data_IF_329096232017
#
_entry.id   IF_329096232017
#
_cell.length_a   1.000
_cell.length_b   1.000
_cell.length_c   1.000
_cell.angle_alpha   90.00
_cell.angle_beta   90.00
_cell.angle_gamma   90.00
#
_symmetry.space_group_name_H-M   'P 1'
#
loop_
_entity.id
_entity.type
_entity.pdbx_description
1 polymer ?
#
# COMPACT_ATOMS: atom_id res chain seq x y z
N UNK A 1 20.03 54.62 -0.71
CA UNK A 1 18.25 54.10 -0.47
C UNK A 1 18.52 52.66 -1.27
N UNK A 2 18.06 51.66 0.11
CA UNK A 2 17.81 50.60 -0.37
C UNK A 2 16.25 50.17 -0.90
N UNK A 3 16.64 49.63 -2.25
CA UNK A 3 15.13 49.22 -2.57
C UNK A 3 15.31 47.77 -2.45
N UNK A 4 14.38 47.17 -1.00
CA UNK A 4 14.21 45.95 -1.13
C UNK A 4 13.07 45.77 -1.91
N UNK A 5 13.15 45.18 -3.44
CA UNK A 5 12.69 44.09 -3.79
C UNK A 5 12.35 42.84 -3.22
N UNK A 6 11.12 42.58 -2.60
CA UNK A 6 10.85 41.05 -1.90
C UNK A 6 11.25 40.18 -2.51
N UNK A 7 11.96 39.61 -2.44
CA UNK A 7 12.54 38.37 -2.74
C UNK A 7 11.62 37.10 -1.68
N UNK A 8 10.81 37.06 -2.56
CA UNK A 8 9.38 35.76 -2.51
C UNK A 8 9.87 34.80 -3.32
N UNK A 9 10.89 34.33 -2.00
CA UNK A 9 11.87 33.16 -2.69
C UNK A 9 10.32 32.06 -2.11
N UNK A 10 9.22 31.41 -3.12
CA UNK A 10 8.34 30.80 -2.86
C UNK A 10 9.07 29.67 -2.36
N UNK A 11 9.92 28.54 -1.24
CA UNK A 11 10.18 27.72 -0.83
C UNK A 11 8.91 27.42 0.26
N UNK A 12 7.32 27.41 -0.23
CA UNK A 12 6.39 27.30 0.49
C UNK A 12 5.11 27.07 -0.25
N UNK A 13 5.07 25.77 -1.96
CA UNK A 13 3.94 26.16 -2.18
C UNK A 13 3.78 24.65 -2.50
N UNK A 14 4.61 23.98 -1.76
CA UNK A 14 4.50 21.90 -2.17
C UNK A 14 4.77 21.51 -0.52
N UNK A 15 3.89 22.36 0.73
CA UNK A 15 3.41 21.60 2.08
C UNK A 15 2.12 21.30 2.04
N UNK A 16 1.85 21.47 0.77
CA UNK A 16 -0.05 21.23 0.53
C UNK A 16 -0.08 19.88 0.79
N UNK A 17 -0.79 19.46 2.05
CA UNK A 17 -1.60 18.32 2.22
C UNK A 17 -0.81 16.88 2.54
N UNK A 18 0.13 17.25 3.64
CA UNK A 18 0.43 15.33 3.83
C UNK A 18 -0.81 15.06 5.42
N UNK A 19 -2.04 14.83 4.32
CA UNK A 19 -2.58 14.03 5.59
C UNK A 19 -2.27 12.58 5.66
N UNK A 20 -1.60 12.08 6.32
CA UNK A 20 -0.88 11.20 6.80
C UNK A 20 -1.46 10.87 8.12
N UNK A 21 -2.40 10.21 8.35
CA UNK A 21 -2.78 9.31 9.53
C UNK A 21 -1.64 8.48 10.41
N UNK A 22 -1.84 7.87 11.61
CA UNK A 22 -0.98 7.00 11.96
C UNK A 22 -1.35 5.38 11.30
N UNK A 23 0.12 5.39 11.24
CA UNK A 23 0.04 3.83 11.19
C UNK A 23 -0.72 2.48 11.36
N UNK A 24 -1.63 1.72 10.97
CA UNK A 24 -2.23 0.60 11.99
C UNK A 24 -1.28 0.03 12.89
N UNK A 25 -1.72 0.29 13.97
CA UNK A 25 -1.26 -0.64 15.06
C UNK A 25 -1.06 -2.86 15.03
N UNK A 26 -1.98 -2.58 14.05
CA UNK A 26 -2.21 -4.06 14.03
C UNK A 26 -1.78 -4.51 12.29
N UNK A 27 -0.49 -3.76 11.70
CA UNK A 27 0.33 -4.39 10.78
C UNK A 27 0.84 -5.28 10.95
N UNK A 28 1.76 -6.23 10.37
CA UNK A 28 2.01 -7.45 10.61
C UNK A 28 1.33 -8.65 10.46
N UNK A 29 2.20 -9.77 10.71
CA UNK A 29 1.52 -11.54 10.61
C UNK A 29 1.03 -11.35 12.02
N UNK A 30 -0.25 -11.61 12.02
CA UNK A 30 -0.43 -11.51 13.52
C UNK A 30 -1.62 -13.50 13.85
N UNK A 31 -0.66 -14.35 14.34
CA UNK A 31 -1.48 -15.18 14.46
C UNK A 31 -1.66 -16.46 13.50
N UNK A 32 -0.23 -15.67 12.34
CA UNK A 32 -0.06 -16.50 11.13
C UNK A 32 -0.69 -16.11 10.28
N UNK A 33 -1.82 -15.20 10.02
CA UNK A 33 -2.64 -14.66 9.23
C UNK A 33 -2.46 -12.88 9.14
N UNK A 34 -2.30 -11.82 8.13
CA UNK A 34 -2.75 -10.82 7.53
C UNK A 34 -3.90 -9.92 9.27
N UNK A 35 -4.06 -9.31 9.76
CA UNK A 35 -5.09 -8.76 10.19
C UNK A 35 -6.81 -7.95 9.26
N UNK A 36 -7.62 -8.72 9.85
CA UNK A 36 -8.72 -8.42 9.07
C UNK A 36 -9.20 -6.99 8.93
N UNK A 37 -9.42 -6.58 7.68
CA UNK A 37 -9.98 -5.29 7.78
C UNK A 37 -11.52 -5.33 8.56
N UNK A 38 -11.31 -3.62 9.37
CA UNK A 38 -12.07 -3.20 10.38
C UNK A 38 -13.36 -2.67 9.60
N UNK A 39 -13.96 -2.65 8.62
CA UNK A 39 -14.93 -2.43 7.75
C UNK A 39 -14.49 -1.80 5.55
N UNK A 40 -15.38 -2.36 5.31
CA UNK A 40 -15.31 -2.14 3.39
C UNK A 40 -14.90 -0.83 2.87
N UNK A 41 -15.12 0.31 4.13
CA UNK A 41 -14.95 1.43 3.86
C UNK A 41 -13.68 2.32 3.25
N UNK A 42 -12.62 1.93 4.01
CA UNK A 42 -11.32 1.96 4.01
C UNK A 42 -10.08 1.15 3.87
N UNK A 43 -10.41 0.03 4.09
CA UNK A 43 -9.76 -1.20 3.36
C UNK A 43 -10.13 -2.33 2.89
N UNK A 44 -9.95 -3.12 1.94
CA UNK A 44 -9.82 -4.11 1.54
C UNK A 44 -9.17 -5.70 1.72
N UNK A 45 -9.38 -6.68 1.92
CA UNK A 45 -8.31 -8.00 2.00
C UNK A 45 -8.48 -8.88 0.46
N UNK A 46 -7.69 -9.68 0.47
CA UNK A 46 -7.79 -10.68 -0.60
C UNK A 46 -6.90 -11.73 -0.08
N UNK A 47 -7.20 -12.75 -0.98
CA UNK A 47 -6.40 -14.61 -0.91
C UNK A 47 -6.63 -14.57 -2.23
N UNK A 48 -5.22 -14.75 -2.78
CA UNK A 48 -5.00 -15.52 -3.87
C UNK A 48 -4.15 -16.90 -3.66
N UNK A 49 -4.71 -17.59 -4.43
CA UNK A 49 -4.26 -19.32 -4.85
C UNK A 49 -3.39 -19.09 -5.94
N UNK A 50 -1.74 -19.62 -5.49
CA UNK A 50 -1.35 -19.50 -6.57
C UNK A 50 -0.20 -20.59 -6.46
N UNK A 51 0.47 -21.32 -7.63
CA UNK A 51 1.48 -22.25 -7.42
C UNK A 51 2.49 -22.03 -6.59
N UNK A 52 2.88 -21.13 -6.43
CA UNK A 52 4.41 -21.01 -5.04
C UNK A 52 4.07 -19.38 -4.60
N UNK A 53 3.95 -19.21 -3.63
CA UNK A 53 3.18 -17.84 -2.58
C UNK A 53 4.88 -16.82 -3.02
N UNK A 54 5.56 -17.33 -2.24
CA UNK A 54 7.37 -16.67 -2.48
C UNK A 54 7.45 -16.34 -3.17
N UNK A 55 7.28 -17.07 -4.70
CA UNK A 55 7.15 -16.24 -6.42
C UNK A 55 6.72 -15.75 -6.68
N UNK A 56 5.21 -15.66 -6.04
CA UNK A 56 4.42 -14.82 -6.08
C UNK A 56 4.67 -13.19 -5.37
N UNK A 57 4.90 -13.68 -4.19
CA UNK A 57 4.97 -12.34 -3.29
C UNK A 57 6.63 -11.89 -3.94
N UNK A 58 7.31 -12.22 -4.15
CA UNK A 58 8.20 -12.06 -5.36
C UNK A 58 7.96 -10.94 -6.26
N UNK A 59 7.15 -11.59 -7.29
CA UNK A 59 6.66 -10.77 -8.30
C UNK A 59 5.91 -9.29 -8.28
N UNK A 60 5.04 -9.78 -7.32
CA UNK A 60 4.35 -8.28 -7.08
C UNK A 60 5.00 -7.44 -6.10
N UNK A 61 6.37 -7.60 -5.04
CA UNK A 61 7.52 -6.95 -4.95
C UNK A 61 8.20 -6.17 -5.77
N UNK A 62 8.59 -6.74 -6.83
CA UNK A 62 9.05 -5.78 -8.45
C UNK A 62 7.87 -4.77 -8.88
N UNK A 63 6.56 -5.45 -8.73
CA UNK A 63 5.55 -4.70 -9.47
C UNK A 63 5.84 -3.70 -8.60
N UNK A 64 5.31 -3.88 -7.11
CA UNK A 64 5.19 -2.41 -6.09
C UNK A 64 6.21 -1.65 -6.10
N UNK A 65 7.24 -1.83 -6.39
CA UNK A 65 8.81 -1.42 -6.55
C UNK A 65 8.34 -0.46 -7.73
N UNK A 66 8.15 -0.53 -8.96
CA UNK A 66 8.24 -0.47 -10.01
C UNK A 66 6.64 1.38 -10.06
N UNK A 67 5.62 0.95 -8.89
CA UNK A 67 4.64 2.26 -8.99
C UNK A 67 5.38 3.26 -8.39
N UNK A 68 4.64 4.47 -9.06
CA UNK A 68 5.01 5.43 -8.52
C UNK A 68 4.46 6.54 -7.51
N UNK A 69 4.79 6.64 -6.40
CA UNK A 69 4.55 7.30 -4.99
C UNK A 69 3.91 5.90 -4.07
N UNK A 70 5.29 4.99 -4.47
CA UNK A 70 5.13 3.68 -3.28
C UNK A 70 6.43 3.47 -2.82
N UNK A 71 6.37 3.31 -1.46
CA UNK A 71 7.80 2.49 -0.73
C UNK A 71 7.21 1.33 0.19
N UNK A 72 8.51 0.61 -0.23
CA UNK A 72 8.71 -0.61 0.83
C UNK A 72 9.24 -0.31 1.65
N UNK A 73 8.30 -0.74 3.01
CA UNK A 73 8.68 -0.19 4.59
C UNK A 73 9.16 -1.35 5.22
N UNK A 74 9.32 -2.66 4.99
CA UNK A 74 9.14 -4.19 5.23
C UNK A 74 9.33 -4.55 4.19
N UNK A 75 10.59 -5.87 4.20
CA UNK A 75 10.68 -7.30 3.61
C UNK A 75 11.51 -8.19 3.43
N UNK A 76 10.52 -9.40 4.29
CA UNK A 76 11.09 -10.75 4.14
C UNK A 76 11.02 -11.52 3.61
N UNK A 77 11.45 -13.10 3.64
CA UNK A 77 10.72 -14.20 2.69
C UNK A 77 9.34 -14.40 2.42
N UNK A 78 8.76 -13.89 3.50
CA UNK A 78 7.00 -14.67 3.84
C UNK A 78 6.09 -13.43 3.32
N UNK A 79 7.01 -12.03 4.00
CA UNK A 79 6.22 -10.70 3.91
C UNK A 79 6.68 -9.70 3.22
N UNK A 80 5.69 -8.52 3.12
CA UNK A 80 6.07 -7.47 2.32
C UNK A 80 5.14 -6.00 3.02
N UNK A 81 5.60 -5.11 3.46
CA UNK A 81 4.11 -4.19 3.78
C UNK A 81 5.41 -2.76 2.89
N UNK A 82 4.55 -2.14 2.63
CA UNK A 82 4.92 -0.98 1.36
C UNK A 82 3.48 0.27 1.74
N UNK A 83 4.01 1.47 1.57
CA UNK A 83 3.45 2.53 1.58
C UNK A 83 2.88 3.10 0.04
N UNK A 84 1.25 3.32 -0.19
CA UNK A 84 1.08 4.17 -1.53
C UNK A 84 0.37 5.55 -0.84
N UNK A 85 0.65 6.51 -1.76
CA UNK A 85 0.78 7.73 -1.34
C UNK A 85 -0.39 8.39 -2.73
N UNK A 86 -1.54 9.31 -2.07
CA UNK A 86 -2.56 9.95 -3.45
C UNK A 86 -1.63 10.91 -3.75
N UNK A 87 -1.83 11.06 -5.20
CA UNK A 87 -1.44 12.30 -5.87
C UNK A 87 -1.31 13.64 -5.63
N UNK A 88 -2.49 14.05 -5.25
CA UNK A 88 -3.29 15.34 -4.77
C UNK A 88 -3.20 15.66 -3.64
N UNK A 89 -4.00 15.01 -2.86
CA UNK A 89 -4.13 14.83 -1.19
C UNK A 89 -3.22 14.51 -0.33
N UNK A 90 -2.06 13.51 -0.88
CA UNK A 90 -0.92 13.02 0.18
C UNK A 90 -1.94 11.89 1.40
N UNK A 91 -3.18 11.48 1.34
CA UNK A 91 -3.22 10.63 1.53
C UNK A 91 -2.47 9.09 1.47
N UNK A 92 -2.07 8.36 2.52
CA UNK A 92 -1.39 7.29 2.97
C UNK A 92 -2.14 6.12 2.85
N UNK A 93 -1.84 5.22 2.27
CA UNK A 93 -2.48 3.40 2.64
C UNK A 93 -1.09 2.65 2.62
N UNK A 94 -1.34 1.89 3.56
CA UNK A 94 -0.22 0.47 3.87
C UNK A 94 -0.95 -0.49 3.06
N UNK A 95 -0.11 -1.05 2.55
CA UNK A 95 -0.59 -2.41 1.68
C UNK A 95 0.49 -3.72 2.58
N UNK A 96 -0.24 -4.65 2.70
CA UNK A 96 0.43 -5.79 3.23
C UNK A 96 0.53 -6.88 2.35
N UNK A 97 1.41 -7.96 1.85
CA UNK A 97 1.44 -9.15 1.58
C UNK A 97 2.30 -10.29 2.35
N UNK A 98 1.24 -11.31 2.71
CA UNK A 98 1.75 -12.27 3.14
C UNK A 98 1.04 -13.77 2.42
N UNK A 99 2.74 -14.78 2.27
CA UNK A 99 2.85 -15.88 1.69
C UNK A 99 2.83 -16.87 3.04
N UNK A 100 1.27 -16.81 3.10
CA UNK A 100 0.76 -17.37 4.35
C UNK A 100 1.46 -18.84 4.36
N UNK A 101 0.93 -19.66 2.97
CA UNK A 101 1.03 -21.13 3.07
C UNK A 101 1.98 -21.16 1.67
N UNK A 102 2.38 -22.46 0.97
CA UNK A 102 2.78 -22.92 -0.36
C UNK A 102 2.14 -22.37 -1.45
N UNK A 103 1.05 -22.04 -1.31
CA UNK A 103 -0.11 -21.82 -2.12
C UNK A 103 -1.10 -20.66 -1.79
N UNK A 104 -0.65 -19.97 -0.49
CA UNK A 104 -2.00 -19.09 -0.73
C UNK A 104 -0.90 -18.02 -0.04
N UNK A 105 -1.11 -16.91 -0.71
CA UNK A 105 -0.73 -15.36 -0.74
C UNK A 105 -2.20 -14.15 -0.13
N UNK A 106 -2.18 -14.15 1.17
CA UNK A 106 -2.27 -13.07 1.60
C UNK A 106 -2.17 -11.59 1.14
N UNK A 107 -3.20 -10.68 1.05
CA UNK A 107 -3.18 -9.22 0.96
C UNK A 107 -4.07 -8.45 1.52
N UNK A 108 -3.64 -7.66 2.11
CA UNK A 108 -4.47 -6.27 2.91
C UNK A 108 -3.75 -4.95 2.02
N UNK A 109 -5.20 -4.23 2.24
CA UNK A 109 -4.85 -2.94 1.56
C UNK A 109 -5.81 -1.76 2.33
N UNK A 110 -5.03 -0.95 3.22
CA UNK A 110 -6.05 -0.07 4.10
C UNK A 110 -5.15 1.30 4.39
N UNK A 111 -6.38 2.27 4.05
CA UNK A 111 -5.80 3.76 4.33
C UNK A 111 -5.43 4.61 6.32
N UNK A 112 -4.58 5.32 6.15
CA UNK A 112 -4.35 5.46 6.99
C UNK A 112 -5.03 6.70 7.91
N UNK A 113 -5.75 7.39 7.22
CA UNK A 113 -7.23 8.02 7.78
C UNK A 113 -8.01 7.95 6.47
N UNK A 114 -8.98 8.47 7.03
CA UNK A 114 -10.18 9.25 6.20
C UNK A 114 -11.38 8.13 6.27
N UNK A 115 -12.75 8.67 6.02
CA UNK A 115 -13.96 7.70 6.36
C UNK A 115 -14.27 6.53 5.09
N UNK A 116 -13.44 7.02 3.94
CA UNK A 116 -13.75 6.12 2.68
C UNK A 116 -12.76 6.20 2.13
N UNK A 117 -11.96 5.17 0.95
CA UNK A 117 -11.01 5.50 0.42
C UNK A 117 -11.55 5.67 -1.04
N UNK A 118 -13.32 5.85 -1.16
CA UNK A 118 -14.08 5.51 -2.85
C UNK A 118 -13.15 4.33 -3.55
N UNK A 119 -13.22 3.25 -2.82
CA UNK A 119 -12.60 1.96 -3.47
C UNK A 119 -11.49 1.50 -4.05
N UNK A 120 -10.64 2.96 -3.18
CA UNK A 120 -9.00 2.90 -4.13
C UNK A 120 -8.36 1.48 -3.52
N UNK A 121 -8.07 1.19 -2.44
CA UNK A 121 -7.71 0.05 -1.58
C UNK A 121 -8.18 -1.33 -2.65
N UNK A 122 -9.54 -1.49 -2.61
CA UNK A 122 -9.79 -2.60 -2.90
C UNK A 122 -9.37 -2.64 -4.82
N UNK A 123 -9.57 -1.70 -5.76
CA UNK A 123 -8.71 -1.56 -6.81
C UNK A 123 -7.19 -1.85 -6.77
N UNK A 124 -6.88 -1.63 -5.89
CA UNK A 124 -5.47 -1.75 -6.05
C UNK A 124 -5.16 -3.47 -5.74
N UNK A 125 -5.32 -3.86 -4.68
CA UNK A 125 -5.61 -5.73 -4.53
C UNK A 125 -6.28 -6.17 -5.78
N UNK A 126 -7.37 -5.74 -6.56
CA UNK A 126 -7.82 -6.22 -7.84
C UNK A 126 -6.20 -6.05 -8.96
N UNK A 127 -5.88 -5.30 -8.85
CA UNK A 127 -4.67 -4.58 -10.05
C UNK A 127 -3.54 -5.34 -9.42
N UNK A 128 -3.25 -5.41 -8.61
CA UNK A 128 -2.32 -6.38 -8.18
C UNK A 128 -2.58 -8.05 -8.19
N UNK A 129 -3.40 -8.64 -8.37
CA UNK A 129 -4.04 -9.65 -8.63
C UNK A 129 -4.10 -10.08 -9.93
N UNK A 130 -4.48 -9.43 -10.59
CA UNK A 130 -4.10 -9.18 -11.96
C UNK A 130 -3.08 -9.63 -12.84
N UNK A 131 -1.72 -8.87 -12.35
CA UNK A 131 -0.39 -9.21 -12.25
C UNK A 131 0.23 -10.70 -12.01
N UNK A 132 -0.57 -11.23 -11.16
CA UNK A 132 -0.21 -13.16 -10.94
C UNK A 132 -0.76 -13.58 -11.85
N UNK A 133 0.72 -15.06 -11.86
CA UNK A 133 0.71 -15.89 -13.05
C UNK A 133 -0.36 -16.75 -12.80
N UNK A 134 -2.11 -17.48 -12.64
CA UNK A 134 -2.54 -17.68 -12.14
C UNK A 134 -2.51 -18.53 -12.89
N UNK A 135 -2.34 -20.23 -11.92
CA UNK A 135 -2.48 -21.49 -13.29
C UNK A 135 -3.85 -21.83 -14.32
N UNK A 136 -3.58 -21.86 -15.41
CA UNK A 136 -5.13 -22.26 -15.81
C UNK A 136 -5.50 -23.52 -15.25
N UNK A 137 -6.49 -23.16 -15.00
CA UNK A 137 -7.55 -24.94 -14.12
C UNK A 137 -7.36 -25.84 -14.92
#
# INVERSE_FOLDING_TARGET
>A
MPSIVVQITIPFVLALFHFVGPMPSDLGVNGGHLSACPGPEHCASSQWQVADSSAALKQLSERIKGTPRTEIIEQSSNYLHATYSSRIFGFVDDVELHANDAVTLEARSISRLGESDLGVNAQRLESLGEALEIPEA
#
